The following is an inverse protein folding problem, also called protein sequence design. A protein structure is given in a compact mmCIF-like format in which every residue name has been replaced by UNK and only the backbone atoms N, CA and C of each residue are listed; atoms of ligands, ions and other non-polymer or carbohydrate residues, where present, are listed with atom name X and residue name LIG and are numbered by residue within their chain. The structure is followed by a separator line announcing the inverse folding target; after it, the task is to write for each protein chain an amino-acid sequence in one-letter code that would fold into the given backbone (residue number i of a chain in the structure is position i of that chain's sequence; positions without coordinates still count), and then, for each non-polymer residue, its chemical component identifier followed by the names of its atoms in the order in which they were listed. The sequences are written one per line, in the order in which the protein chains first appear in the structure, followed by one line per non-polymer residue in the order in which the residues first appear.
data_IF_322162034392
#
_entry.id   IF_322162034392
#
_cell.length_a   1.000
_cell.length_b   1.000
_cell.length_c   1.000
_cell.angle_alpha   90.00
_cell.angle_beta   90.00
_cell.angle_gamma   90.00
#
_symmetry.space_group_name_H-M   'P 1'
#
loop_
_entity.id
_entity.type
_entity.pdbx_description
1 polymer ?
#
# COMPACT_ATOMS: atom_id res chain seq x y z
N UNK A 1 -12.06 3.10 9.85
CA UNK A 1 -10.92 2.11 8.36
C UNK A 1 -11.97 1.43 7.39
N UNK A 2 -12.11 1.51 6.66
CA UNK A 2 -13.12 0.94 5.68
C UNK A 2 -11.79 0.30 4.53
N UNK A 3 -11.67 -1.30 4.60
CA UNK A 3 -11.15 -2.24 3.70
C UNK A 3 -12.01 -3.04 2.88
N UNK A 4 -11.76 -3.22 1.68
CA UNK A 4 -12.73 -3.86 0.39
C UNK A 4 -11.46 -5.01 0.00
N UNK A 5 -12.07 -5.85 -0.16
CA UNK A 5 -10.57 -7.16 -1.46
C UNK A 5 -11.64 -7.94 -1.70
N UNK A 6 -11.66 -7.83 -3.33
CA UNK A 6 -12.27 -8.82 -4.10
C UNK A 6 -11.16 -9.33 -5.27
N UNK A 7 -11.66 -10.78 -5.26
CA UNK A 7 -11.50 -11.79 -6.08
C UNK A 7 -11.79 -12.64 -7.07
N UNK A 8 -11.41 -11.74 -8.64
CA UNK A 8 -12.20 -12.64 -9.62
C UNK A 8 -11.16 -13.61 -10.03
N UNK A 9 -11.22 -14.96 -10.43
CA UNK A 9 -11.03 -15.79 -11.72
C UNK A 9 -11.23 -15.00 -12.82
N UNK A 10 -10.04 -15.20 -13.88
CA UNK A 10 -9.74 -14.62 -15.16
C UNK A 10 -9.97 -15.91 -16.09
N UNK A 11 -9.92 -15.87 -17.78
CA UNK A 11 -9.76 -17.29 -18.27
C UNK A 11 -10.39 -18.61 -18.22
N UNK A 12 -11.52 -18.50 -17.03
CA UNK A 12 -11.64 -19.56 -16.83
C UNK A 12 -10.85 -20.86 -16.11
N UNK A 13 -9.71 -20.15 -15.90
CA UNK A 13 -8.71 -20.81 -15.19
C UNK A 13 -8.20 -20.68 -13.82
N UNK A 14 -7.88 -21.82 -13.20
CA UNK A 14 -7.55 -22.12 -11.58
C UNK A 14 -6.48 -21.34 -11.19
N UNK A 15 -5.25 -20.81 -12.18
CA UNK A 15 -4.12 -20.02 -12.07
C UNK A 15 -4.09 -18.83 -12.10
N UNK A 16 -5.68 -18.28 -12.61
CA UNK A 16 -4.75 -16.75 -12.99
C UNK A 16 -5.95 -16.06 -12.22
N UNK A 17 -6.06 -14.63 -11.47
CA UNK A 17 -7.22 -14.30 -10.44
C UNK A 17 -6.33 -12.82 -10.37
N UNK A 18 -7.86 -12.01 -10.68
CA UNK A 18 -7.39 -10.61 -10.48
C UNK A 18 -7.92 -10.54 -9.13
N UNK A 19 -6.80 -9.43 -8.46
CA UNK A 19 -7.52 -9.02 -6.81
C UNK A 19 -7.37 -7.32 -7.44
N UNK A 20 -8.69 -6.92 -6.04
CA UNK A 20 -8.45 -5.61 -6.19
C UNK A 20 -8.19 -5.12 -5.27
N UNK A 21 -8.12 -3.89 -4.51
CA UNK A 21 -8.42 -3.29 -2.85
C UNK A 21 -8.91 -2.11 -3.10
N UNK A 22 -9.42 -1.54 -2.12
CA UNK A 22 -9.95 -0.54 -1.72
C UNK A 22 -9.72 -0.03 -0.27
N UNK A 23 -8.51 0.66 0.41
CA UNK A 23 -8.35 0.90 1.51
C UNK A 23 -8.89 2.23 1.72
N UNK A 24 -9.93 2.75 2.79
CA UNK A 24 -10.33 3.98 3.03
C UNK A 24 -10.46 4.51 4.65
N UNK A 25 -9.23 5.00 4.60
CA UNK A 25 -9.26 6.06 6.56
C UNK A 25 -10.00 7.06 6.81
N UNK A 26 -10.67 7.40 7.76
CA UNK A 26 -10.83 8.56 8.63
C UNK A 26 -10.90 8.76 9.77
N UNK A 27 -10.16 9.90 10.29
CA UNK A 27 -9.90 9.96 11.79
C UNK A 27 -10.53 11.23 12.35
N UNK A 28 -11.50 11.54 13.54
CA UNK A 28 -11.99 12.34 13.45
C UNK A 28 -12.01 12.48 15.30
N UNK A 29 -12.04 13.81 15.54
CA UNK A 29 -12.58 13.55 17.61
C UNK A 29 -13.89 13.35 17.54
N UNK A 30 -13.90 12.77 18.62
CA UNK A 30 -15.42 12.32 19.23
C UNK A 30 -15.70 13.66 20.10
N UNK A 31 -14.83 13.76 20.56
CA UNK A 31 -15.12 15.21 21.92
C UNK A 31 -14.25 16.00 21.58
N UNK A 32 -15.10 17.42 20.89
CA UNK A 32 -13.85 18.46 20.82
C UNK A 32 -13.10 18.69 21.88
N UNK A 33 -12.10 19.11 21.59
CA UNK A 33 -10.60 19.39 22.10
C UNK A 33 -10.00 18.04 22.83
N UNK A 34 -10.51 17.03 22.09
CA UNK A 34 -9.37 15.91 22.59
C UNK A 34 -8.29 15.64 21.31
N UNK A 35 -7.10 16.20 21.55
CA UNK A 35 -6.38 16.16 20.54
C UNK A 35 -5.91 14.56 19.87
N UNK A 36 -5.66 14.30 18.91
CA UNK A 36 -5.69 13.10 18.18
C UNK A 36 -4.06 13.08 18.04
N UNK A 37 -3.46 11.64 18.96
CA UNK A 37 -2.21 11.88 18.76
C UNK A 37 -1.36 11.55 17.91
N UNK A 38 0.01 12.15 17.36
CA UNK A 38 0.65 11.61 15.96
C UNK A 38 0.71 10.13 15.32
N UNK A 39 0.27 9.69 16.46
CA UNK A 39 1.06 8.13 16.41
C UNK A 39 -0.52 7.42 15.61
N UNK A 40 -1.49 7.74 16.12
CA UNK A 40 -3.06 7.48 15.65
C UNK A 40 -3.07 7.59 13.53
N UNK A 41 -2.15 8.86 13.53
CA UNK A 41 -2.42 9.15 11.96
C UNK A 41 -2.19 8.32 11.14
N UNK A 42 -2.79 8.46 10.19
CA UNK A 42 -2.26 7.40 8.52
C UNK A 42 -0.81 7.72 8.40
N UNK A 43 -0.29 6.91 7.70
CA UNK A 43 0.98 7.09 6.85
C UNK A 43 0.83 5.83 6.41
N UNK A 44 1.67 6.36 5.03
CA UNK A 44 1.63 5.93 3.56
C UNK A 44 2.97 5.64 3.08
N UNK A 45 3.23 4.29 2.59
CA UNK A 45 4.70 3.85 1.64
C UNK A 45 5.18 2.95 2.36
N UNK A 46 6.38 2.46 1.43
CA UNK A 46 6.94 0.85 1.43
C UNK A 46 6.09 0.26 1.42
N UNK A 47 6.83 -1.40 2.12
CA UNK A 47 5.64 -2.62 2.49
C UNK A 47 5.22 -2.55 3.52
N UNK A 48 4.46 -1.95 4.32
CA UNK A 48 3.53 -2.41 5.17
C UNK A 48 4.22 -2.87 6.42
N UNK A 49 5.56 -3.21 6.42
CA UNK A 49 5.96 -3.94 8.06
C UNK A 49 6.20 -2.95 8.89
N UNK A 50 6.43 -1.88 8.23
CA UNK A 50 6.29 -0.81 9.26
C UNK A 50 4.80 -0.63 10.31
N UNK A 51 4.98 -0.50 11.97
CA UNK A 51 3.51 -0.35 12.04
C UNK A 51 3.01 0.84 11.86
N UNK A 52 1.28 0.83 11.84
CA UNK A 52 0.63 1.87 11.27
C UNK A 52 0.85 2.71 10.11
N UNK A 53 1.80 2.18 9.02
CA UNK A 53 1.50 2.47 7.84
C UNK A 53 1.00 1.54 6.70
N UNK A 54 0.36 2.19 5.78
CA UNK A 54 -0.44 1.23 5.20
C UNK A 54 0.66 1.64 3.87
N UNK A 55 0.96 -0.08 3.33
CA UNK A 55 1.92 -0.14 2.35
C UNK A 55 1.17 1.06 0.93
N UNK A 56 2.46 0.87 0.30
CA UNK A 56 2.30 1.40 -0.93
C UNK A 56 4.10 1.38 -1.51
N UNK A 57 3.53 0.66 -2.64
CA UNK A 57 4.87 -0.30 -3.16
C UNK A 57 5.24 0.87 -3.60
N UNK A 58 6.84 1.20 -4.55
CA UNK A 58 7.49 1.58 -5.21
C UNK A 58 7.88 3.00 -4.64
N UNK A 59 7.56 3.04 -3.17
CA UNK A 59 8.05 4.38 -2.08
C UNK A 59 8.50 3.85 -1.37
N UNK A 60 9.09 4.43 -0.17
CA UNK A 60 9.99 4.15 0.80
C UNK A 60 8.91 4.45 2.29
N UNK A 61 9.22 3.83 3.02
CA UNK A 61 7.85 4.01 4.43
C UNK A 61 7.84 5.47 4.71
N UNK A 62 7.13 5.60 4.89
CA UNK A 62 6.51 6.61 5.97
C UNK A 62 6.22 8.36 4.54
N UNK A 63 6.36 7.98 3.53
CA UNK A 63 7.19 8.87 3.04
C UNK A 63 5.95 9.90 1.40
N UNK A 64 4.85 9.15 1.56
CA UNK A 64 3.38 9.79 1.32
C UNK A 64 2.59 10.29 2.19
N UNK A 65 2.24 11.58 1.80
CA UNK A 65 1.13 12.27 3.09
C UNK A 65 1.91 13.75 3.08
N UNK A 66 1.05 14.51 4.11
CA UNK A 66 1.47 15.87 4.18
C UNK A 66 2.62 15.86 5.06
N UNK A 67 3.16 16.88 4.50
CA UNK A 67 4.70 17.46 5.30
C UNK A 67 4.50 18.53 6.36
N UNK A 68 5.57 18.63 7.20
CA UNK A 68 5.83 19.76 7.79
C UNK A 68 6.77 21.13 6.92
N UNK A 69 6.22 22.14 7.00
CA UNK A 69 6.64 23.21 5.93
C UNK A 69 8.24 23.26 6.60
N UNK A 70 8.30 23.23 7.76
CA UNK A 70 10.02 23.14 8.47
C UNK A 70 10.55 22.44 8.13
N UNK A 71 10.51 20.95 8.31
CA UNK A 71 10.75 20.31 8.26
C UNK A 71 11.59 19.52 7.17
N UNK A 72 10.50 19.47 6.38
CA UNK A 72 9.61 18.46 5.78
C UNK A 72 9.64 17.09 5.63
N UNK A 73 9.98 16.44 6.62
CA UNK A 73 9.09 15.37 7.06
C UNK A 73 7.85 15.06 6.83
N UNK A 74 7.17 13.79 6.91
CA UNK A 74 5.66 13.19 6.23
C UNK A 74 5.21 13.40 8.11
N UNK A 75 4.36 14.13 8.21
CA UNK A 75 3.81 14.25 9.43
C UNK A 75 2.38 13.13 9.81
N UNK A 76 1.91 12.54 8.68
CA UNK A 76 0.70 11.86 8.70
C UNK A 76 -0.31 12.78 8.72
N UNK A 77 -1.61 11.88 8.51
CA UNK A 77 -2.94 12.79 8.23
C UNK A 77 -4.19 12.03 9.07
N UNK A 78 -4.96 12.78 8.91
CA UNK A 78 -6.41 12.19 9.06
C UNK A 78 -7.56 11.47 8.53
N UNK A 79 -7.30 11.65 6.92
CA UNK A 79 -7.56 10.33 5.66
C UNK A 79 -6.88 9.86 4.90
N UNK A 80 -6.94 8.67 5.00
CA UNK A 80 -5.75 8.36 4.01
C UNK A 80 -7.23 7.72 2.43
N UNK A 81 -6.39 7.13 1.44
CA UNK A 81 -7.34 6.54 0.50
C UNK A 81 -5.97 5.89 -0.36
N UNK A 82 -6.44 4.38 -0.48
CA UNK A 82 -5.47 3.60 -1.54
C UNK A 82 -6.10 2.55 -2.23
N UNK A 83 -5.90 2.54 -3.46
CA UNK A 83 -6.50 1.47 -4.11
C UNK A 83 -5.61 1.09 -5.11
N UNK A 84 -5.64 -0.39 -5.32
CA UNK A 84 -4.89 -1.44 -6.11
C UNK A 84 -5.59 -2.44 -7.04
N UNK A 85 -4.78 -3.08 -7.71
CA UNK A 85 -5.46 -3.94 -8.60
C UNK A 85 -4.06 -5.03 -8.74
N UNK A 86 -3.64 -6.17 -8.43
CA UNK A 86 -3.36 -7.13 -9.16
C UNK A 86 -3.55 -8.54 -9.81
N UNK A 87 -2.73 -8.45 -10.51
CA UNK A 87 -2.97 -9.77 -11.64
C UNK A 87 -1.83 -10.93 -11.19
N UNK A 88 -2.25 -11.85 -10.52
CA UNK A 88 -1.84 -12.94 -10.06
C UNK A 88 -2.19 -14.15 -10.91
N UNK A 89 -0.61 -15.11 -11.03
CA UNK A 89 -0.69 -16.54 -11.44
C UNK A 89 -0.16 -17.41 -11.49
N UNK A 90 -0.64 -18.05 -10.80
CA UNK A 90 -0.42 -19.42 -9.92
C UNK A 90 0.96 -20.57 -10.88
N UNK A 91 2.47 -20.09 -10.70
CA UNK A 91 3.43 -21.13 -11.17
C UNK A 91 3.01 -22.48 -10.80
N UNK A 92 2.78 -22.87 -9.17
CA UNK A 92 2.84 -24.07 -8.66
C UNK A 92 2.14 -23.87 -7.37
N UNK A 93 1.09 -24.72 -7.38
CA UNK A 93 0.10 -25.03 -6.62
C UNK A 93 0.84 -26.07 -4.96
N UNK A 94 1.47 -27.21 -5.07
CA UNK A 94 1.88 -28.15 -4.93
C UNK A 94 3.24 -28.38 -5.22
N UNK A 95 4.23 -29.04 -4.25
CA UNK A 95 4.11 -29.06 -2.83
C UNK A 95 4.41 -27.64 -2.29
N UNK A 96 4.40 -26.72 -2.73
CA UNK A 96 4.87 -25.01 -2.32
C UNK A 96 4.37 -24.46 -3.13
N UNK A 97 2.84 -23.64 -2.66
CA UNK A 97 2.67 -23.11 -3.60
C UNK A 97 3.44 -21.22 -3.87
N UNK A 98 3.70 -20.99 -5.49
CA UNK A 98 4.29 -20.11 -5.78
C UNK A 98 3.85 -19.28 -6.58
N UNK A 99 3.18 -18.13 -6.59
CA UNK A 99 2.59 -17.33 -7.43
C UNK A 99 3.41 -15.98 -8.12
N UNK A 100 3.17 -15.49 -9.07
CA UNK A 100 3.85 -14.36 -9.76
C UNK A 100 2.67 -13.28 -9.20
N UNK A 101 3.07 -12.11 -9.50
CA UNK A 101 1.86 -11.21 -10.00
C UNK A 101 2.73 -9.81 -10.18
N UNK A 102 1.58 -9.26 -11.26
CA UNK A 102 1.81 -7.47 -11.30
C UNK A 102 1.17 -6.65 -10.65
N UNK A 103 1.30 -5.71 -10.45
CA UNK A 103 0.30 -4.60 -9.72
C UNK A 103 0.32 -3.16 -10.43
N UNK A 104 -0.57 -2.57 -10.13
CA UNK A 104 -0.88 -1.21 -9.93
C UNK A 104 -1.76 -0.72 -8.38
N UNK A 105 -0.74 0.53 -8.20
CA UNK A 105 -1.54 0.90 -6.76
C UNK A 105 -1.52 2.48 -7.07
N UNK A 106 -2.37 2.74 -6.41
CA UNK A 106 -2.32 4.45 -6.39
C UNK A 106 -3.12 4.70 -4.83
N UNK A 107 -2.58 5.27 -3.76
CA UNK A 107 -3.11 6.17 -2.59
C UNK A 107 -2.44 7.28 -2.44
N UNK A 108 -2.46 8.53 -1.19
CA UNK A 108 -2.39 9.34 -0.63
C UNK A 108 -3.13 9.90 0.60
N UNK A 109 -2.34 10.03 2.02
CA UNK A 109 -2.69 10.34 3.16
C UNK A 109 -2.82 12.28 2.86
N UNK A 110 -3.90 12.42 3.33
CA UNK A 110 -4.59 13.78 3.16
C UNK A 110 -4.70 14.34 4.54
N UNK A 111 -3.77 15.85 4.86
CA UNK A 111 -4.14 16.42 6.91
C UNK A 111 -5.31 16.20 7.35
N UNK A 112 -6.69 16.72 6.78
CA UNK A 112 -7.89 16.34 6.67
C UNK A 112 -8.87 16.09 6.04
N UNK A 113 -10.38 16.54 5.71
CA UNK A 113 -11.74 16.08 4.80
C UNK A 113 -11.45 17.13 3.98
N UNK A 114 -10.87 18.27 4.04
CA UNK A 114 -11.35 19.43 3.42
C UNK A 114 -10.27 19.52 2.61
N UNK A 115 -8.70 19.19 2.96
CA UNK A 115 -7.77 19.28 1.82
C UNK A 115 -7.77 17.97 1.13
N UNK A 116 -8.80 17.14 1.69
CA UNK A 116 -9.06 15.54 0.58
C UNK A 116 -9.47 16.04 -1.02
N UNK A 117 -8.27 15.68 -1.73
CA UNK A 117 -8.37 15.76 -3.14
C UNK A 117 -8.01 14.47 -3.57
N UNK A 118 -9.24 13.55 -3.52
CA UNK A 118 -9.21 11.81 -4.42
C UNK A 118 -8.48 11.54 -5.94
N UNK A 119 -7.87 12.96 -6.07
CA UNK A 119 -7.32 13.02 -7.52
C UNK A 119 -5.92 12.86 -7.63
N UNK A 120 -5.21 13.40 -6.31
CA UNK A 120 -3.98 13.73 -5.72
C UNK A 120 -3.42 12.52 -5.35
N UNK A 121 -3.32 11.14 -5.70
CA UNK A 121 -2.86 10.44 -5.77
C UNK A 121 -1.48 10.20 -6.35
N UNK A 122 -0.35 9.57 -5.41
CA UNK A 122 0.61 8.33 -5.75
C UNK A 122 0.65 7.40 -6.14
N UNK A 123 0.87 7.39 -7.08
CA UNK A 123 0.70 6.18 -8.33
C UNK A 123 1.64 4.80 -8.67
N UNK A 124 1.68 4.06 -8.32
CA UNK A 124 3.23 2.73 -8.62
C UNK A 124 2.63 1.71 -9.57
N UNK A 125 3.23 1.12 -9.90
CA UNK A 125 2.91 -0.50 -10.69
C UNK A 125 4.31 -1.30 -10.51
N UNK A 126 4.26 -2.29 -10.73
CA UNK A 126 5.43 -3.42 -10.55
C UNK A 126 5.09 -5.06 -10.61
N UNK A 127 6.00 -5.97 -10.29
CA UNK A 127 5.48 -7.22 -10.35
C UNK A 127 6.19 -7.70 -9.09
N UNK A 128 6.14 -8.81 -9.05
CA UNK A 128 6.45 -9.66 -7.22
C UNK A 128 6.02 -11.45 -7.45
N UNK A 129 6.65 -12.01 -6.65
CA UNK A 129 6.48 -12.82 -6.45
C UNK A 129 5.73 -13.38 -5.31
N UNK A 130 5.23 -14.29 -4.90
CA UNK A 130 5.00 -14.75 -3.38
C UNK A 130 4.96 -16.56 -3.22
N UNK A 131 5.89 -17.15 -2.03
CA UNK A 131 5.68 -17.78 -1.54
C UNK A 131 5.39 -18.78 -0.40
N UNK A 132 4.57 -19.42 -0.38
CA UNK A 132 3.56 -19.66 0.92
C UNK A 132 4.13 -21.30 1.43
N UNK A 133 5.17 -20.57 2.77
CA UNK A 133 6.24 -22.29 3.24
C UNK A 133 5.17 -22.48 4.70
N UNK A 134 4.38 -23.51 4.70
CA UNK A 134 4.44 -23.82 5.81
C UNK A 134 5.06 -24.58 6.94
N UNK A 135 5.37 -24.47 8.11
CA UNK A 135 4.42 -22.74 8.72
C UNK A 135 4.87 -21.76 8.74
N UNK A 136 5.74 -21.33 7.72
CA UNK A 136 6.32 -20.28 8.39
C UNK A 136 5.44 -18.67 8.09
N UNK A 137 4.73 -19.27 6.79
CA UNK A 137 3.60 -18.22 6.24
C UNK A 137 3.96 -17.50 5.12
N UNK A 138 2.81 -16.49 3.83
CA UNK A 138 3.57 -15.92 2.51
C UNK A 138 4.79 -15.14 3.19
N UNK A 139 6.09 -15.66 2.15
CA UNK A 139 7.10 -14.71 2.13
C UNK A 139 6.75 -14.42 0.61
N UNK A 140 6.87 -12.96 0.20
CA UNK A 140 6.74 -11.97 -0.72
C UNK A 140 8.28 -11.34 -1.53
N UNK A 141 8.33 -10.76 -2.26
CA UNK A 141 9.38 -9.94 -2.91
C UNK A 141 8.59 -9.27 -4.03
N UNK A 142 9.07 -7.87 -3.72
CA UNK A 142 8.18 -7.28 -4.85
C UNK A 142 9.19 -5.87 -5.79
N UNK A 143 9.07 -5.53 -6.85
CA UNK A 143 9.98 -4.70 -7.66
C UNK A 143 8.72 -3.61 -7.69
N UNK A 144 8.73 -2.51 -7.62
CA UNK A 144 8.04 -1.57 -7.43
C UNK A 144 8.37 -0.06 -8.15
N UNK A 145 7.76 0.59 -9.10
CA UNK A 145 8.31 2.24 -9.41
C UNK A 145 6.92 3.18 -9.39
N UNK A 146 7.41 3.79 -8.57
CA UNK A 146 6.51 4.82 -7.57
C UNK A 146 6.93 6.10 -8.98
N UNK A 147 5.93 6.47 -9.47
CA UNK A 147 5.73 7.68 -10.21
C UNK A 147 5.58 9.19 -9.89
N UNK A 148 4.86 9.11 -9.02
CA UNK A 148 5.44 10.26 -8.37
C UNK A 148 6.14 10.38 -6.87
N UNK A 149 6.98 9.75 -6.50
CA UNK A 149 8.48 10.34 -5.93
C UNK A 149 8.95 11.53 -5.79
N UNK A 150 8.58 12.15 -6.47
CA UNK A 150 9.30 13.61 -7.00
C UNK A 150 8.59 14.50 -5.61
N UNK A 151 7.27 14.33 -5.87
CA UNK A 151 6.24 14.69 -5.61
C UNK A 151 6.35 13.90 -3.90
N UNK A 152 6.30 13.14 -3.70
CA UNK A 152 6.22 12.23 -2.09
C UNK A 152 7.28 12.76 -0.91
N UNK A 153 8.68 12.46 -1.79
CA UNK A 153 9.94 12.21 -1.15
C UNK A 153 10.89 13.38 -1.87
N UNK A 154 10.78 14.27 -2.96
CA UNK A 154 11.49 14.61 -3.47
C UNK A 154 12.47 14.38 -4.39
N UNK A 155 12.78 12.55 -4.83
CA UNK A 155 13.73 11.67 -5.37
C UNK A 155 13.16 11.66 -6.67
N UNK A 156 13.97 11.09 -7.37
CA UNK A 156 13.52 11.01 -8.85
C UNK A 156 12.53 9.47 -9.04
N UNK A 157 11.98 9.15 -9.84
CA UNK A 157 11.30 8.30 -9.87
C UNK A 157 12.74 6.57 -9.92
N UNK A 158 12.23 5.60 -9.40
CA UNK A 158 13.01 4.56 -9.56
C UNK A 158 12.67 3.04 -8.71
N UNK A 159 13.19 2.30 -9.43
CA UNK A 159 12.52 0.69 -8.66
C UNK A 159 13.17 0.77 -7.69
N UNK A 160 11.95 0.47 -6.65
CA UNK A 160 12.52 0.10 -4.82
C UNK A 160 12.36 -1.56 -5.14
N UNK A 161 13.11 -2.29 -4.49
CA UNK A 161 12.65 -3.81 -3.77
C UNK A 161 11.93 -3.35 -2.83
N UNK A 162 11.08 -4.17 -2.18
CA UNK A 162 10.32 -4.54 -1.24
C UNK A 162 10.42 -6.00 -0.64
N UNK A 163 10.07 -6.10 0.36
CA UNK A 163 10.80 -7.54 0.90
C UNK A 163 8.89 -7.30 1.80
N UNK A 164 8.13 -8.99 1.92
CA UNK A 164 7.04 -9.02 2.25
C UNK A 164 6.99 -10.07 2.85
N UNK A 165 6.76 -10.38 4.56
CA UNK A 165 6.66 -11.18 5.37
C UNK A 165 5.24 -11.22 6.26
N UNK A 166 4.53 -12.59 6.05
CA UNK A 166 3.38 -11.74 7.09
C UNK A 166 2.31 -13.75 6.66
N UNK A 167 1.42 -13.31 7.89
CA UNK A 167 0.46 -14.35 7.56
C UNK A 167 -0.03 -14.53 6.49
N UNK A 168 -0.05 -15.88 5.66
CA UNK A 168 -1.04 -16.15 4.29
C UNK A 168 -2.21 -16.08 4.42
N UNK A 169 -3.65 -15.37 3.61
CA UNK A 169 -4.36 -14.47 3.56
C UNK A 169 -5.23 -15.21 5.07
#
# INVERSE_FOLDING_TARGET
NFLTEWYRRLFNSNRVALYTIANVGYLDEIVQGTNIQPFEFFYMGGNGLVIATTALRGYDDRTVGPKDPKTGYVIGGRVMAKFGAELRVAVTLEPIPLYILMFAEAGNVFENFQKTDIFDLRRSVGFGARLLINPIGLIGFDIGYGFDRKIADGRDPEWLFHFQFGKGF
#
